data_IF_471746978662
#
_entry.id   IF_471746978662
#
_cell.length_a   1.000
_cell.length_b   1.000
_cell.length_c   1.000
_cell.angle_alpha   90.00
_cell.angle_beta   90.00
_cell.angle_gamma   90.00
#
_symmetry.space_group_name_H-M   'P 1'
#
loop_
_entity.id
_entity.type
_entity.pdbx_description
1 polymer ?
#
# COMPACT_ATOMS: atom_id res chain seq x y z
N UNK A 1 -8.16 1.41 -31.63
CA UNK A 1 -8.72 0.50 -31.24
C UNK A 1 -7.40 0.35 -29.56
N UNK A 2 -7.21 1.15 -29.07
CA UNK A 2 -6.96 1.60 -28.30
C UNK A 2 -7.17 1.49 -26.20
N UNK A 3 -8.32 1.95 -26.86
CA UNK A 3 -8.87 2.66 -25.27
C UNK A 3 -9.36 1.98 -24.03
N UNK A 4 -9.70 0.58 -24.75
CA UNK A 4 -10.56 -0.38 -23.57
C UNK A 4 -9.51 -1.09 -22.22
N UNK A 5 -8.28 -1.26 -23.11
CA UNK A 5 -7.31 -1.72 -21.63
C UNK A 5 -6.81 -1.59 -20.75
N UNK A 6 -6.82 0.18 -20.91
CA UNK A 6 -6.31 0.91 -20.13
C UNK A 6 -7.45 1.12 -18.85
N UNK A 7 -8.02 0.58 -18.69
CA UNK A 7 -9.79 1.23 -18.23
C UNK A 7 -9.77 0.28 -16.56
N UNK A 8 -9.20 -1.28 -16.65
CA UNK A 8 -8.93 -2.09 -15.48
C UNK A 8 -7.96 -2.09 -15.00
N UNK A 9 -6.82 -1.32 -15.21
CA UNK A 9 -5.42 -1.19 -14.39
C UNK A 9 -5.34 0.00 -13.91
N UNK A 10 -6.75 0.85 -13.84
CA UNK A 10 -6.56 2.25 -12.96
C UNK A 10 -7.40 1.98 -11.97
N UNK A 11 -7.94 1.23 -11.40
CA UNK A 11 -8.95 0.71 -10.29
C UNK A 11 -8.10 -0.43 -9.08
N UNK A 12 -8.27 0.53 -8.21
CA UNK A 12 -7.92 -0.36 -6.97
C UNK A 12 -9.36 -0.92 -5.54
N UNK A 13 -8.86 -1.52 -5.04
CA UNK A 13 -9.50 -2.07 -3.45
C UNK A 13 -8.78 -0.97 -2.09
N UNK A 14 -9.35 -0.04 -2.03
CA UNK A 14 -9.01 1.09 -0.88
C UNK A 14 -9.48 1.13 -0.12
N UNK A 15 -8.96 0.54 0.98
CA UNK A 15 -9.62 0.65 2.81
C UNK A 15 -10.14 1.94 3.02
N UNK A 16 -9.08 2.94 3.19
CA UNK A 16 -9.65 4.48 3.73
C UNK A 16 -8.38 5.40 3.24
N UNK A 17 -8.69 6.19 3.30
CA UNK A 17 -7.64 7.90 2.92
C UNK A 17 -7.02 8.25 4.46
N UNK A 18 -6.00 8.53 4.98
CA UNK A 18 -5.84 9.24 5.93
C UNK A 18 -4.63 10.30 6.20
N UNK A 19 -5.19 11.48 6.70
CA UNK A 19 -4.33 12.59 6.41
C UNK A 19 -3.80 13.18 7.24
N UNK A 20 -2.52 13.64 6.86
CA UNK A 20 -1.84 14.61 7.50
C UNK A 20 -1.21 13.96 9.14
N UNK A 21 -1.10 12.41 8.39
CA UNK A 21 0.10 11.43 9.37
C UNK A 21 1.01 11.77 9.89
N UNK A 22 1.94 11.99 10.88
CA UNK A 22 3.24 12.31 11.21
C UNK A 22 4.31 11.01 11.55
N UNK A 23 3.54 9.77 11.30
CA UNK A 23 4.06 8.23 12.25
C UNK A 23 4.03 7.45 10.74
N UNK A 24 4.00 7.89 9.31
CA UNK A 24 4.05 7.02 8.38
C UNK A 24 5.31 7.28 7.46
N UNK A 25 6.23 7.84 7.66
CA UNK A 25 7.16 8.36 7.12
C UNK A 25 7.85 9.96 7.47
N UNK A 26 8.68 10.57 7.10
CA UNK A 26 9.32 11.81 7.02
C UNK A 26 8.39 12.88 6.70
N UNK A 27 8.20 13.65 7.71
CA UNK A 27 7.51 14.97 7.58
C UNK A 27 5.70 14.61 7.30
N UNK A 28 5.05 15.50 6.93
CA UNK A 28 3.48 15.28 7.25
C UNK A 28 3.07 14.56 5.53
N UNK A 29 2.00 13.07 6.27
CA UNK A 29 1.94 12.72 5.01
C UNK A 29 0.72 12.47 4.56
N UNK A 30 -0.11 11.74 3.71
CA UNK A 30 -1.10 11.19 3.46
C UNK A 30 -1.35 10.45 3.45
N UNK A 31 -1.60 9.11 4.22
CA UNK A 31 -1.53 7.67 3.79
C UNK A 31 -2.77 6.93 2.81
N UNK A 32 -2.47 6.61 1.89
CA UNK A 32 -3.25 5.51 1.86
C UNK A 32 -3.59 3.87 1.92
N UNK A 33 -4.06 3.23 2.39
CA UNK A 33 -4.47 1.97 2.81
C UNK A 33 -5.23 1.19 1.96
N UNK A 34 -4.01 0.36 1.41
CA UNK A 34 -5.40 -0.32 0.39
C UNK A 34 -5.50 -2.01 1.26
N UNK A 35 -6.85 -2.40 0.46
CA UNK A 35 -7.51 -3.54 1.35
C UNK A 35 -6.55 -4.96 0.34
N UNK A 36 -6.36 -5.85 1.27
CA UNK A 36 -5.98 -7.27 0.37
C UNK A 36 -4.83 -7.75 1.42
N UNK A 37 -4.96 -8.31 2.21
CA UNK A 37 -3.06 -9.02 2.48
C UNK A 37 -3.67 -10.57 2.68
N UNK A 38 -2.39 -11.28 2.25
CA UNK A 38 -2.04 -12.64 2.14
C UNK A 38 -1.61 -13.32 3.63
N UNK A 39 -1.09 -12.04 4.26
CA UNK A 39 -0.94 -12.45 5.53
C UNK A 39 -2.09 -12.24 6.97
N UNK A 40 -1.92 -12.93 7.56
CA UNK A 40 -3.12 -12.91 8.89
C UNK A 40 -2.71 -12.58 9.94
N UNK A 41 -1.92 -11.82 10.47
CA UNK A 41 -0.93 -11.39 11.42
C UNK A 41 -2.21 -11.64 12.55
N UNK A 42 -1.79 -12.20 13.88
CA UNK A 42 -2.74 -12.16 15.13
C UNK A 42 -2.74 -10.74 15.77
N UNK A 43 -1.51 -9.76 15.54
CA UNK A 43 -1.91 -8.63 16.26
C UNK A 43 -1.54 -7.64 15.29
N UNK A 44 -2.61 -7.90 14.20
CA UNK A 44 -2.51 -6.81 12.88
C UNK A 44 -3.39 -5.51 13.41
N UNK A 45 -2.46 -4.37 13.38
CA UNK A 45 -3.55 -3.25 13.26
C UNK A 45 -4.41 -3.27 12.60
N UNK A 46 -4.73 -3.31 11.20
CA UNK A 46 -5.80 -2.99 10.99
C UNK A 46 -6.60 -4.47 9.88
N UNK A 47 -6.71 -5.25 10.61
CA UNK A 47 -8.11 -6.15 10.61
C UNK A 47 -8.53 -5.82 8.81
N UNK A 48 -9.51 -5.06 8.98
CA UNK A 48 -10.65 -4.84 7.75
C UNK A 48 -9.87 -4.99 6.75
N UNK A 49 -8.47 -4.87 6.86
CA UNK A 49 -7.43 -4.41 5.54
C UNK A 49 -7.59 -5.64 5.04
N UNK A 50 -7.40 -7.20 5.70
CA UNK A 50 -6.57 -8.51 5.12
C UNK A 50 -7.96 -9.15 4.23
N UNK A 51 -9.39 -8.63 4.43
CA UNK A 51 -10.03 -9.28 3.11
C UNK A 51 -9.59 -8.67 1.78
N UNK A 52 -9.54 -9.43 0.86
CA UNK A 52 -9.43 -9.28 -0.37
C UNK A 52 -10.95 -8.66 -1.17
N UNK A 53 -11.81 -7.98 -0.44
CA UNK A 53 -13.53 -7.80 -0.86
C UNK A 53 -13.50 -6.58 0.13
N UNK A 54 -14.61 -6.07 -0.62
CA UNK A 54 -15.52 -5.19 -0.10
C UNK A 54 -16.40 -5.68 1.58
N UNK A 55 -16.11 -5.50 2.41
CA UNK A 55 -16.94 -6.40 3.74
C UNK A 55 -18.02 -5.03 4.01
N UNK A 56 -19.05 -5.61 4.70
CA UNK A 56 -19.98 -5.18 5.35
C UNK A 56 -20.44 -5.60 7.04
N UNK A 57 -19.99 -5.09 8.38
CA UNK A 57 -20.01 -5.35 9.47
C UNK A 57 -20.40 -4.11 10.30
N UNK A 58 -21.23 -4.36 11.37
CA UNK A 58 -21.98 -3.30 12.33
C UNK A 58 -22.31 -2.44 11.53
N UNK A 59 -23.43 -2.37 10.31
CA UNK A 59 -23.68 -1.06 9.88
C UNK A 59 -22.38 -0.21 8.97
N UNK A 60 -21.07 -0.34 8.82
CA UNK A 60 -19.38 -0.03 8.14
C UNK A 60 -19.37 -0.51 7.20
N UNK A 61 -18.79 -0.02 5.88
CA UNK A 61 -18.69 -0.40 4.81
C UNK A 61 -17.03 -0.23 4.57
N UNK A 62 -16.04 -1.37 4.75
CA UNK A 62 -14.74 -1.42 4.68
C UNK A 62 -13.88 -1.82 3.41
N UNK A 63 -14.20 -0.64 2.86
CA UNK A 63 -13.18 -0.91 1.11
C UNK A 63 -13.84 0.11 0.26
N UNK A 64 -13.42 0.63 -0.56
CA UNK A 64 -14.24 1.04 -1.71
C UNK A 64 -13.34 1.01 -3.02
N UNK A 65 -13.84 0.60 -4.26
CA UNK A 65 -12.80 0.73 -5.54
C UNK A 65 -12.70 2.11 -6.22
N UNK A 66 -11.85 2.66 -6.00
CA UNK A 66 -11.38 3.80 -6.65
C UNK A 66 -10.39 3.83 -7.55
N UNK A 67 -10.37 4.34 -8.48
CA UNK A 67 -9.63 5.03 -9.45
C UNK A 67 -8.55 5.77 -8.84
N UNK A 68 -7.15 5.76 -10.23
CA UNK A 68 -5.73 6.05 -9.46
C UNK A 68 -6.17 7.93 -9.43
N UNK A 69 -7.45 8.54 -10.41
CA UNK A 69 -7.17 10.25 -9.80
C UNK A 69 -8.26 10.21 -8.85
N UNK A 70 -9.19 9.10 -8.45
CA UNK A 70 -9.81 9.72 -6.80
C UNK A 70 -8.63 9.61 -5.76
N UNK A 71 -8.04 8.72 -6.15
CA UNK A 71 -7.06 8.85 -4.75
C UNK A 71 -6.23 9.70 -5.19
N UNK A 72 -5.96 10.39 -5.98
CA UNK A 72 -4.73 11.39 -6.38
C UNK A 72 -5.42 13.10 -5.83
N UNK A 73 -6.77 12.64 -6.18
CA UNK A 73 -7.72 13.94 -5.63
C UNK A 73 -7.41 14.07 -4.04
N UNK A 74 -7.47 12.85 -2.98
CA UNK A 74 -7.37 12.91 -1.76
C UNK A 74 -5.77 13.67 -1.19
N UNK A 75 -4.58 12.84 -2.08
CA UNK A 75 -3.37 13.27 -2.15
C UNK A 75 -3.03 14.47 -2.10
N UNK A 76 -3.15 15.39 -3.20
CA UNK A 76 -3.34 16.89 -3.48
C UNK A 76 -3.75 17.48 -2.48
N UNK A 77 -4.83 17.22 -2.02
CA UNK A 77 -5.46 18.34 -0.38
C UNK A 77 -4.42 18.30 0.11
N UNK A 78 -3.27 18.17 -0.05
CA UNK A 78 -2.18 17.75 1.23
C UNK A 78 -0.62 18.71 0.71
N UNK A 79 -0.75 18.98 -0.74
CA UNK A 79 0.21 19.59 -1.29
C UNK A 79 0.93 20.37 -0.52
N UNK A 80 0.22 21.52 0.07
CA UNK A 80 0.97 22.37 0.60
C UNK A 80 1.68 22.57 1.98
N UNK A 81 1.58 21.21 2.82
CA UNK A 81 1.88 20.61 4.16
C UNK A 81 3.22 19.43 3.22
N UNK A 82 3.00 18.92 2.11
CA UNK A 82 4.24 18.06 1.64
C UNK A 82 5.57 19.33 1.64
N UNK A 83 5.22 20.23 0.77
CA UNK A 83 6.26 21.34 0.64
C UNK A 83 6.76 22.00 1.76
N UNK A 84 6.24 22.01 2.76
CA UNK A 84 6.24 22.52 4.15
C UNK A 84 7.22 21.47 4.81
N UNK A 85 7.29 20.52 4.76
CA UNK A 85 7.29 19.60 6.10
C UNK A 85 8.17 18.56 5.74
N UNK A 86 8.60 18.56 3.85
CA UNK A 86 9.15 17.69 3.13
C UNK A 86 8.78 16.36 2.97
N UNK A 87 7.32 16.17 3.34
CA UNK A 87 6.53 14.64 3.62
C UNK A 87 5.34 14.68 2.33
N UNK A 88 4.74 14.25 2.57
CA UNK A 88 4.23 13.14 0.87
C UNK A 88 3.33 12.54 0.85
N UNK A 89 3.21 11.39 0.00
CA UNK A 89 2.29 10.39 0.31
C UNK A 89 2.75 9.03 0.99
N UNK A 90 1.69 7.87 1.57
CA UNK A 90 2.79 6.26 1.82
C UNK A 90 1.68 5.82 1.51
N UNK A 91 1.62 4.79 0.41
CA UNK A 91 0.88 3.46 0.53
C UNK A 91 0.94 2.37 2.07
N UNK A 92 -0.02 2.13 2.09
CA UNK A 92 0.09 1.36 3.47
C UNK A 92 -1.33 0.25 3.39
N UNK A 93 -1.80 -0.62 4.47
CA UNK A 93 -3.02 -0.60 4.50
C UNK A 93 -3.02 -2.76 4.76
N UNK A 94 -3.20 -3.29 3.83
CA UNK A 94 -3.07 -4.30 4.06
C UNK A 94 -1.71 -5.43 3.31
N UNK A 95 -1.80 -5.43 2.19
CA UNK A 95 -0.47 -5.58 1.34
C UNK A 95 -0.64 -4.84 0.31
N UNK A 96 0.27 -3.64 -0.27
CA UNK A 96 0.07 -2.76 -1.64
C UNK A 96 0.29 -3.99 -2.90
N UNK A 97 2.04 -4.86 -2.67
CA UNK A 97 1.84 -5.77 -3.45
C UNK A 97 0.94 -6.84 -3.99
N UNK A 98 -0.30 -7.08 -2.99
CA UNK A 98 -1.28 -7.76 -3.99
C UNK A 98 -2.37 -7.03 -4.55
N UNK A 99 -2.14 -5.31 -5.04
CA UNK A 99 -2.69 -4.63 -6.07
C UNK A 99 -0.94 -4.11 -6.89
N UNK A 100 -0.69 -4.38 -7.29
CA UNK A 100 0.77 -3.90 -7.69
C UNK A 100 0.28 -2.98 -8.94
N UNK A 101 0.11 -3.44 -9.92
CA UNK A 101 -0.32 -2.11 -10.94
C UNK A 101 -1.11 -1.13 -10.39
N UNK A 102 -1.57 -1.07 -9.55
CA UNK A 102 -2.65 0.07 -9.02
C UNK A 102 -1.73 1.10 -7.98
N UNK A 103 -0.83 0.24 -7.47
CA UNK A 103 -0.11 0.74 -6.61
C UNK A 103 1.63 1.56 -7.30
N UNK A 104 1.87 0.86 -8.29
CA UNK A 104 2.56 1.17 -9.24
C UNK A 104 1.79 2.38 -9.91
N UNK A 105 0.82 2.77 -10.21
CA UNK A 105 0.00 3.77 -11.02
C UNK A 105 0.13 4.81 -10.35
N UNK A 106 -0.54 5.02 -8.84
CA UNK A 106 -0.15 6.12 -7.89
C UNK A 106 0.91 6.43 -7.92
N UNK A 107 1.94 5.51 -7.19
CA UNK A 107 3.32 5.95 -7.15
C UNK A 107 4.13 6.89 -7.93
N UNK A 108 3.71 6.53 -9.98
CA UNK A 108 3.74 6.96 -10.79
C UNK A 108 3.73 8.17 -10.91
N UNK A 109 2.35 8.85 -10.38
CA UNK A 109 1.57 9.79 -11.00
C UNK A 109 2.27 11.05 -9.34
N UNK A 110 2.60 10.54 -8.36
CA UNK A 110 2.51 11.31 -7.33
C UNK A 110 4.39 11.91 -7.39
N UNK A 111 5.28 10.64 -8.15
CA UNK A 111 6.45 11.06 -8.82
C UNK A 111 6.41 12.08 -9.66
N UNK A 112 5.81 12.15 -10.53
CA UNK A 112 5.64 12.64 -11.69
C UNK A 112 5.06 14.29 -11.28
N UNK A 113 4.25 14.49 -10.52
CA UNK A 113 4.02 15.68 -9.39
C UNK A 113 4.99 16.02 -8.60
N UNK A 114 6.40 15.80 -8.39
CA UNK A 114 7.01 15.88 -7.21
C UNK A 114 6.63 15.79 -6.06
N UNK A 115 5.74 14.51 -5.80
CA UNK A 115 4.78 14.35 -4.34
C UNK A 115 5.97 13.21 -3.85
N UNK A 116 6.57 13.21 -2.63
CA UNK A 116 7.57 12.14 -1.85
C UNK A 116 6.50 10.91 -1.52
N UNK A 117 7.53 9.77 -1.82
CA UNK A 117 6.55 8.47 -1.92
C UNK A 117 7.14 7.65 -0.72
N UNK A 118 6.23 6.85 0.04
CA UNK A 118 6.76 6.13 0.91
C UNK A 118 5.79 5.14 0.39
N UNK A 119 6.40 3.75 0.77
CA UNK A 119 5.59 2.36 1.01
C UNK A 119 5.68 1.81 2.20
N UNK A 120 4.52 0.67 2.98
CA UNK A 120 4.64 0.01 4.03
C UNK A 120 3.92 -1.20 3.45
N UNK A 121 5.30 -2.19 3.33
CA UNK A 121 5.43 -3.32 2.65
C UNK A 121 5.78 -4.64 3.41
N UNK A 122 5.02 -6.02 3.74
CA UNK A 122 6.05 -7.37 4.09
C UNK A 122 6.73 -7.85 2.98
N UNK A 123 6.58 -7.39 1.54
CA UNK A 123 7.50 -7.84 0.71
C UNK A 123 6.79 -9.26 0.29
N UNK A 124 5.17 -9.76 0.78
CA UNK A 124 4.71 -10.81 0.91
C UNK A 124 4.37 -11.18 -0.64
N UNK A 125 4.58 -11.15 -1.32
CA UNK A 125 4.27 -11.01 -3.06
C UNK A 125 5.51 -11.60 -3.60
N UNK A 126 5.28 -11.73 -4.93
CA UNK A 126 6.51 -11.88 -6.22
C UNK A 126 7.52 -11.09 -6.27
N UNK A 127 8.59 -11.17 -6.60
CA UNK A 127 9.69 -9.51 -6.77
C UNK A 127 8.98 -9.01 -8.12
N UNK A 128 8.66 -9.40 -9.09
CA UNK A 128 8.14 -9.02 -10.21
C UNK A 128 7.50 -8.03 -9.77
N UNK A 129 6.32 -8.27 -8.54
CA UNK A 129 5.22 -7.19 -7.99
C UNK A 129 6.47 -6.28 -7.60
N UNK A 130 7.28 -6.64 -6.44
CA UNK A 130 7.77 -5.54 -5.95
C UNK A 130 9.04 -4.80 -6.66
N UNK A 131 9.62 -4.91 -7.98
CA UNK A 131 10.60 -4.46 -8.81
C UNK A 131 9.55 -3.32 -9.28
N UNK A 132 8.40 -3.85 -9.87
CA UNK A 132 7.87 -3.10 -10.98
C UNK A 132 7.23 -1.54 -9.82
N UNK A 133 7.44 -1.34 -8.73
CA UNK A 133 7.10 -0.38 -8.45
C UNK A 133 8.34 0.16 -7.63
N UNK A 134 9.63 -0.18 -6.83
CA UNK A 134 10.62 0.25 -6.39
C UNK A 134 10.68 1.32 -7.72
N UNK A 135 10.85 1.61 -8.68
CA UNK A 135 11.61 2.78 -9.46
C UNK A 135 10.39 4.24 -9.05
N UNK A 136 9.90 4.20 -8.33
CA UNK A 136 8.66 5.27 -8.04
C UNK A 136 8.78 5.70 -6.78
N UNK A 137 9.50 4.43 -5.64
CA UNK A 137 9.55 4.71 -4.54
C UNK A 137 10.95 5.76 -3.62
N UNK A 138 10.98 6.49 -2.78
CA UNK A 138 11.42 7.25 -1.87
C UNK A 138 12.19 6.51 -0.85
N UNK A 139 11.03 6.19 -0.39
CA UNK A 139 11.21 5.21 1.34
C UNK A 139 10.64 4.00 1.56
N UNK A 140 11.20 2.89 1.90
CA UNK A 140 10.34 1.81 2.04
C UNK A 140 10.93 1.22 3.53
N UNK A 141 9.55 1.21 3.73
CA UNK A 141 9.35 0.71 5.25
C UNK A 141 9.25 -1.30 5.16
N UNK A 142 9.75 -1.79 5.36
CA UNK A 142 9.96 -3.43 5.65
C UNK A 142 9.08 -3.80 6.46
N UNK A 143 8.18 -4.54 6.82
CA UNK A 143 7.64 -5.53 7.79
C UNK A 143 8.47 -6.57 8.28
N UNK A 144 9.15 -7.07 8.87
CA UNK A 144 10.10 -8.24 9.45
C UNK A 144 9.15 -8.93 10.26
N UNK A 145 7.97 -9.30 10.37
CA UNK A 145 7.25 -9.74 11.54
C UNK A 145 7.70 -10.99 11.98
N UNK A 146 8.49 -11.65 12.05
CA UNK A 146 9.11 -12.91 12.86
C UNK A 146 10.26 -13.50 11.86
N UNK A 147 11.13 -13.56 12.53
CA UNK A 147 12.85 -14.66 11.59
C UNK A 147 12.55 -15.93 11.62
N UNK A 148 11.80 -16.34 13.03
CA UNK A 148 11.57 -17.92 12.80
C UNK A 148 10.54 -18.52 11.96
N UNK A 149 10.82 -19.20 10.76
CA UNK A 149 9.03 -19.59 9.51
C UNK A 149 8.28 -20.42 10.43
N UNK A 150 8.42 -21.17 11.10
CA UNK A 150 7.38 -21.89 11.94
C UNK A 150 6.47 -21.22 12.87
N UNK A 151 7.27 -20.25 13.33
CA UNK A 151 6.12 -19.18 14.07
C UNK A 151 6.06 -18.42 13.23
N UNK A 152 6.22 -18.17 11.81
CA UNK A 152 5.83 -16.81 11.06
C UNK A 152 4.22 -17.58 10.69
N UNK A 153 4.79 -18.73 10.49
CA UNK A 153 3.59 -19.69 9.35
C UNK A 153 1.95 -19.42 10.56
N UNK A 154 2.52 -19.98 12.13
CA UNK A 154 1.11 -19.68 13.00
C UNK A 154 0.82 -19.10 13.45
N UNK A 155 1.93 -17.83 13.12
CA UNK A 155 1.12 -15.93 14.14
C UNK A 155 0.35 -15.06 12.85
N UNK A 156 1.19 -15.53 11.76
CA UNK A 156 1.08 -14.30 10.33
C UNK A 156 0.36 -15.57 9.00
N UNK A 157 0.10 -16.61 9.30
CA UNK A 157 -0.93 -17.07 8.29
C UNK A 157 0.09 -18.24 7.66
N UNK A 158 0.86 -17.76 6.69
CA UNK A 158 1.96 -18.35 6.35
C UNK A 158 3.57 -18.50 6.58
N UNK A 159 4.13 -19.13 6.14
CA UNK A 159 5.72 -18.69 6.17
C UNK A 159 6.29 -17.43 5.24
N UNK A 160 7.49 -17.50 6.04
CA UNK A 160 8.31 -16.18 5.30
C UNK A 160 9.47 -16.24 4.22
N UNK A 161 9.61 -17.42 3.78
CA UNK A 161 10.69 -17.94 2.76
C UNK A 161 10.81 -16.68 1.79
N UNK A 162 9.57 -16.20 1.18
CA UNK A 162 9.42 -15.63 -0.21
C UNK A 162 9.69 -13.99 0.65
N UNK A 163 9.10 -13.57 1.24
CA UNK A 163 9.73 -12.69 2.20
C UNK A 163 11.34 -12.27 2.67
N UNK A 164 12.30 -13.36 3.05
CA UNK A 164 13.50 -13.41 3.00
C UNK A 164 14.55 -13.24 1.79
N UNK A 165 13.77 -13.99 0.84
CA UNK A 165 14.61 -13.94 -0.46
C UNK A 165 13.73 -12.85 -0.91
N UNK A 166 13.01 -11.92 -1.07
CA UNK A 166 12.71 -10.97 -1.56
C UNK A 166 13.82 -9.46 -0.76
N UNK A 167 13.67 -9.34 0.21
CA UNK A 167 14.55 -8.61 1.20
C UNK A 167 15.66 -8.39 0.83
N UNK A 168 16.76 -9.54 0.45
CA UNK A 168 17.91 -9.64 -0.14
C UNK A 168 18.07 -8.98 -1.22
N UNK A 169 17.28 -9.09 -2.24
CA UNK A 169 17.27 -8.39 -3.47
C UNK A 169 17.37 -7.09 -3.41
#
# INVERSE_FOLDING_TARGET
MVRREQSNAERGLVLRTERCSIHDGHGIRTVVFLKGCPLNCWWCSTPESQSFEIEHAEGNTYGTYMTVEEVMKEIRKDSAFYFHSGGGMTLSGGEILAQPDFARSILRVCRNECISTAIETSLCSSWENAASILPYVNTAFVDFKLVDNALHRKYCGIGNRLIHQNLIK
#
